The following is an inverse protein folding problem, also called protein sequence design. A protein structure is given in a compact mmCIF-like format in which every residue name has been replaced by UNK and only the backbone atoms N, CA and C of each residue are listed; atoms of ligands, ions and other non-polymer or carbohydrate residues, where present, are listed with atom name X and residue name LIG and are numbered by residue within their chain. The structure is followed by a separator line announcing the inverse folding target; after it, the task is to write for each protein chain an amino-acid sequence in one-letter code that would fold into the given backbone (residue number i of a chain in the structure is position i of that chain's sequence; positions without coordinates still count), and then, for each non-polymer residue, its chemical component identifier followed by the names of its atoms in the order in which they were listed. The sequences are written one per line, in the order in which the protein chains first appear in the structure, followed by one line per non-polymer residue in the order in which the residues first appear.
data_IF_791664693139
#
_entry.id   IF_791664693139
#
_cell.length_a   1.000
_cell.length_b   1.000
_cell.length_c   1.000
_cell.angle_alpha   90.00
_cell.angle_beta   90.00
_cell.angle_gamma   90.00
#
_symmetry.space_group_name_H-M   'P 1'
#
loop_
_entity.id
_entity.type
_entity.pdbx_description
1 polymer ?
#
# COMPACT_ATOMS: atom_id res chain seq x y z
N UNK A 1 -7.62 -18.66 -21.81
CA UNK A 1 -6.61 -17.00 -22.33
C UNK A 1 -6.53 -16.67 -20.60
N UNK A 2 -5.68 -16.32 -20.14
CA UNK A 2 -5.39 -15.43 -19.06
C UNK A 2 -5.54 -14.12 -19.37
N UNK A 3 -7.12 -13.96 -18.44
CA UNK A 3 -7.59 -12.19 -18.40
C UNK A 3 -6.87 -12.00 -16.86
N UNK A 4 -5.81 -11.15 -17.21
CA UNK A 4 -5.03 -10.09 -16.22
C UNK A 4 -6.02 -9.48 -15.37
N UNK A 5 -6.19 -9.55 -14.07
CA UNK A 5 -7.27 -8.73 -13.13
C UNK A 5 -6.29 -6.98 -13.20
N UNK A 6 -6.72 -6.09 -14.27
CA UNK A 6 -6.64 -5.09 -14.14
C UNK A 6 -7.11 -3.91 -12.99
N UNK A 7 -6.23 -3.31 -12.56
CA UNK A 7 -6.35 -2.16 -11.03
C UNK A 7 -6.68 -1.02 -12.06
N UNK A 8 -8.15 -0.30 -11.61
CA UNK A 8 -8.16 1.06 -12.18
C UNK A 8 -7.10 1.84 -11.40
N UNK A 9 -6.55 1.96 -10.26
CA UNK A 9 -5.97 2.43 -9.68
C UNK A 9 -4.26 2.02 -9.81
N UNK A 10 -3.28 2.52 -10.56
CA UNK A 10 -2.21 1.38 -10.62
C UNK A 10 -1.10 1.85 -9.76
N UNK A 11 -1.43 2.98 -9.04
CA UNK A 11 -0.54 3.99 -8.09
C UNK A 11 -0.71 2.64 -7.30
N UNK A 12 -1.34 1.72 -6.66
CA UNK A 12 -1.41 1.13 -5.62
C UNK A 12 -0.53 0.29 -5.31
N UNK A 13 0.41 -0.18 -6.91
CA UNK A 13 0.90 -1.68 -7.19
C UNK A 13 2.41 -1.09 -6.48
N UNK A 14 3.15 0.76 -6.76
CA UNK A 14 4.37 1.00 -6.49
C UNK A 14 4.66 0.81 -5.13
N UNK A 15 5.58 0.23 -4.92
CA UNK A 15 5.99 0.32 -3.97
C UNK A 15 6.50 0.97 -3.05
N UNK A 16 5.79 1.84 -2.09
CA UNK A 16 6.32 2.80 -1.25
C UNK A 16 8.10 3.49 -0.39
N UNK A 17 7.90 2.00 -0.31
CA UNK A 17 9.66 2.61 0.25
C UNK A 17 10.45 1.88 -0.09
N UNK A 18 11.33 2.38 0.65
CA UNK A 18 13.08 2.23 -0.63
C UNK A 18 13.51 0.60 -0.26
N UNK A 19 13.54 0.22 0.95
CA UNK A 19 13.40 -1.28 1.07
C UNK A 19 12.99 -2.07 0.10
N UNK A 20 11.81 -1.87 0.16
CA UNK A 20 11.12 -2.85 -0.56
C UNK A 20 11.28 -3.19 -1.83
N UNK A 21 11.48 -1.57 -2.68
CA UNK A 21 11.85 -1.54 -4.20
C UNK A 21 13.30 -1.66 -4.49
N UNK A 22 14.33 -1.52 -3.20
CA UNK A 22 15.89 -2.39 -3.03
C UNK A 22 15.73 -3.80 -3.86
N UNK A 23 14.84 -4.43 -2.76
CA UNK A 23 14.76 -5.86 -2.75
C UNK A 23 13.91 -6.62 -3.73
N UNK A 24 13.23 -5.59 -5.06
CA UNK A 24 12.36 -5.94 -6.00
C UNK A 24 11.59 -6.32 -6.04
N UNK A 25 10.83 -5.41 -5.12
CA UNK A 25 9.54 -5.39 -4.73
C UNK A 25 8.71 -6.50 -3.74
N UNK A 26 9.69 -6.76 -3.22
CA UNK A 26 9.10 -8.09 -1.96
C UNK A 26 8.81 -7.34 -0.34
N UNK A 27 8.30 -8.47 0.10
CA UNK A 27 8.33 -7.93 1.35
C UNK A 27 7.18 -8.73 2.52
N UNK A 28 6.16 -9.26 1.38
CA UNK A 28 5.06 -10.09 1.93
C UNK A 28 5.56 -11.05 3.64
N UNK A 29 7.02 -11.12 3.20
CA UNK A 29 7.16 -12.59 4.56
C UNK A 29 8.78 -11.56 4.77
N UNK A 30 8.83 -10.66 4.90
CA UNK A 30 10.43 -10.09 5.20
C UNK A 30 9.65 -9.92 6.41
N UNK A 31 10.94 -9.80 7.61
CA UNK A 31 10.76 -9.13 9.08
C UNK A 31 10.12 -7.56 9.11
N UNK A 32 9.36 -7.97 10.36
CA UNK A 32 8.45 -6.58 10.62
C UNK A 32 9.33 -5.22 10.87
N UNK A 33 8.47 -4.59 10.01
CA UNK A 33 8.83 -2.90 9.81
C UNK A 33 7.77 -2.11 9.68
N UNK A 34 7.87 -0.94 9.64
CA UNK A 34 6.94 0.26 9.90
C UNK A 34 6.35 0.22 8.41
N UNK A 35 7.09 0.29 7.54
CA UNK A 35 6.41 -0.28 6.15
C UNK A 35 5.85 -1.86 5.86
N UNK A 36 5.30 -2.10 6.87
CA UNK A 36 4.57 -3.72 6.67
C UNK A 36 2.84 -3.16 6.19
N UNK A 37 2.61 -1.80 6.27
CA UNK A 37 1.61 -1.90 5.94
C UNK A 37 1.22 -2.06 4.60
N UNK A 38 2.03 -1.75 3.67
CA UNK A 38 1.46 -2.10 2.35
C UNK A 38 1.85 -3.40 2.18
N UNK A 39 2.75 -4.17 2.40
CA UNK A 39 3.53 -5.29 2.62
C UNK A 39 2.88 -6.72 2.96
N UNK A 40 2.41 -6.50 4.17
CA UNK A 40 1.74 -7.34 4.47
C UNK A 40 1.43 -6.90 6.25
N UNK A 41 0.54 -6.17 6.48
CA UNK A 41 -0.02 -5.64 8.11
C UNK A 41 -0.01 -6.73 9.04
N UNK A 42 0.27 -8.41 8.87
CA UNK A 42 -0.28 -8.93 10.13
C UNK A 42 1.27 -8.98 10.69
N UNK A 43 2.39 -8.75 10.25
CA UNK A 43 3.69 -8.46 10.47
C UNK A 43 3.71 -7.56 11.70
N UNK A 44 2.58 -6.40 11.78
CA UNK A 44 2.84 -6.01 12.72
C UNK A 44 3.32 -6.07 14.73
N UNK A 45 2.03 -7.41 14.73
CA UNK A 45 2.76 -7.70 16.72
C UNK A 45 3.96 -8.43 16.66
N UNK A 46 4.33 -8.80 15.66
CA UNK A 46 5.67 -9.03 16.00
C UNK A 46 6.84 -8.19 15.72
N UNK A 47 6.60 -6.82 15.84
CA UNK A 47 7.53 -6.05 16.02
C UNK A 47 7.74 -5.43 17.20
N UNK A 48 9.47 -5.49 17.44
CA UNK A 48 10.12 -4.71 18.49
C UNK A 48 9.86 -3.27 18.91
N UNK A 49 9.43 -2.48 18.17
CA UNK A 49 8.98 -1.56 18.68
C UNK A 49 7.33 -1.26 19.00
N UNK A 50 6.93 -0.66 20.07
CA UNK A 50 5.76 -0.52 20.37
C UNK A 50 4.55 0.60 19.21
N UNK A 51 5.57 1.35 18.78
CA UNK A 51 4.49 2.46 17.49
C UNK A 51 6.05 2.81 16.81
N UNK A 52 5.84 3.22 15.55
CA UNK A 52 6.79 3.97 14.40
C UNK A 52 5.72 4.56 13.55
N UNK A 53 6.84 5.08 12.94
CA UNK A 53 5.60 6.45 11.54
C UNK A 53 7.04 6.59 10.87
N UNK A 54 6.33 6.32 9.82
CA UNK A 54 7.53 6.59 8.52
C UNK A 54 7.02 7.63 7.38
N UNK A 55 7.82 8.20 6.53
CA UNK A 55 7.04 8.70 5.86
C UNK A 55 7.99 8.81 4.57
N UNK A 56 7.70 8.13 3.15
CA UNK A 56 8.57 8.31 2.10
C UNK A 56 7.71 9.09 0.80
N UNK A 57 8.67 9.62 -0.10
CA UNK A 57 8.51 10.45 -1.02
C UNK A 57 9.11 10.03 -1.73
N UNK A 58 8.76 9.89 -2.86
CA UNK A 58 9.17 9.12 -4.39
C UNK A 58 8.69 10.00 -5.46
N UNK A 59 10.19 11.05 -5.98
CA UNK A 59 9.54 11.40 -7.10
C UNK A 59 9.70 10.16 -8.48
N UNK A 60 8.87 9.94 -9.28
CA UNK A 60 8.34 8.87 -10.13
C UNK A 60 8.75 9.25 -11.44
N UNK A 61 9.33 8.61 -12.05
CA UNK A 61 9.85 8.81 -13.23
C UNK A 61 11.05 10.31 -13.91
N UNK A 62 11.24 11.07 -12.81
CA UNK A 62 12.19 12.25 -12.54
C UNK A 62 12.93 12.50 -14.08
N UNK A 63 13.58 11.74 -14.79
CA UNK A 63 14.09 11.52 -15.84
C UNK A 63 13.64 11.90 -17.32
N UNK A 64 12.05 11.61 -17.30
CA UNK A 64 11.28 11.69 -18.22
C UNK A 64 10.15 12.62 -17.85
N UNK A 65 9.61 13.16 -16.61
CA UNK A 65 8.61 14.02 -16.39
C UNK A 65 9.04 14.23 -14.84
N UNK A 66 9.04 15.57 -14.49
CA UNK A 66 9.40 15.55 -13.36
C UNK A 66 8.39 16.75 -12.38
N UNK A 67 7.15 16.06 -12.03
CA UNK A 67 5.99 16.84 -11.98
C UNK A 67 5.10 15.01 -10.77
N UNK A 68 5.65 14.11 -11.45
CA UNK A 68 5.22 13.25 -10.91
C UNK A 68 5.62 12.64 -9.81
N UNK A 69 5.24 12.62 -8.69
CA UNK A 69 5.36 12.03 -7.38
C UNK A 69 4.53 11.23 -6.48
N UNK A 70 5.20 10.07 -5.77
CA UNK A 70 4.41 9.67 -4.73
C UNK A 70 4.50 9.84 -3.66
N UNK A 71 4.08 10.25 -2.59
CA UNK A 71 4.31 10.21 -1.15
C UNK A 71 3.25 9.41 0.05
N UNK A 72 3.96 9.02 0.81
CA UNK A 72 3.47 7.85 1.62
C UNK A 72 3.87 8.02 2.81
N UNK A 73 2.68 8.33 3.89
CA UNK A 73 2.39 8.57 5.36
C UNK A 73 2.30 6.80 6.16
N UNK A 74 2.78 6.23 6.97
CA UNK A 74 2.46 5.13 7.53
C UNK A 74 2.87 5.12 8.56
N UNK A 75 1.57 4.68 9.88
CA UNK A 75 2.08 4.02 11.16
C UNK A 75 1.14 2.86 11.81
N UNK A 76 2.08 2.66 12.99
CA UNK A 76 1.67 1.81 13.82
C UNK A 76 1.56 1.98 15.28
N UNK A 77 0.30 1.55 16.13
CA UNK A 77 0.76 0.96 17.34
C UNK A 77 0.30 -0.52 17.90
N UNK A 78 1.54 -0.84 18.41
CA UNK A 78 1.09 -2.11 19.02
C UNK A 78 0.20 -2.11 20.30
N UNK A 79 -1.23 -2.62 20.63
CA UNK A 79 -1.95 -2.46 21.41
C UNK A 79 -1.58 -4.04 22.81
N UNK A 80 -0.70 -3.78 23.50
CA UNK A 80 -0.34 -5.31 24.19
C UNK A 80 0.61 -5.51 23.01
N UNK A 81 0.76 -6.89 23.44
CA UNK A 81 1.60 -7.83 22.88
C UNK A 81 1.46 -8.54 21.48
N UNK A 82 -0.01 -8.72 21.72
CA UNK A 82 -0.61 -9.57 20.77
C UNK A 82 -1.36 -8.99 19.48
N UNK A 83 -1.59 -7.93 19.62
CA UNK A 83 -2.25 -6.66 18.70
C UNK A 83 -2.11 -5.46 17.95
N UNK A 84 -1.82 -5.11 17.21
CA UNK A 84 -1.72 -3.72 16.70
C UNK A 84 -2.90 -2.80 15.60
N UNK A 85 -2.63 -1.51 15.86
CA UNK A 85 -3.85 -1.11 14.82
C UNK A 85 -2.57 -0.25 13.69
N UNK A 86 -3.08 0.05 12.96
CA UNK A 86 -2.01 0.63 11.77
C UNK A 86 -2.86 1.00 10.37
N UNK A 87 -2.00 1.71 10.25
CA UNK A 87 -3.00 2.86 9.26
C UNK A 87 -1.60 3.77 7.83
N UNK A 88 -2.58 4.34 6.84
CA UNK A 88 -1.34 4.63 5.71
C UNK A 88 -2.36 5.98 5.10
N UNK A 89 -1.21 6.76 4.64
CA UNK A 89 -2.11 7.95 3.78
C UNK A 89 -1.06 7.86 2.54
N UNK A 90 -1.54 7.66 1.70
CA UNK A 90 -1.03 7.75 0.21
C UNK A 90 -1.50 8.37 -0.88
N UNK A 91 -0.95 9.36 -1.17
CA UNK A 91 -0.86 10.54 -2.28
C UNK A 91 -0.02 10.64 -3.40
N UNK A 92 -0.83 10.26 -4.94
CA UNK A 92 -0.17 9.90 -6.11
C UNK A 92 -0.64 11.50 -6.85
N UNK A 93 0.41 12.13 -7.27
CA UNK A 93 0.16 13.11 -8.42
C UNK A 93 0.73 12.68 -9.59
N UNK A 94 -0.08 12.45 -10.55
CA UNK A 94 0.59 12.62 -11.85
C UNK A 94 0.97 13.66 -12.74
N UNK A 95 1.27 15.18 -12.03
CA UNK A 95 1.90 16.05 -12.32
C UNK A 95 0.75 16.99 -13.07
N UNK A 96 1.13 17.84 -14.27
CA UNK A 96 0.41 18.52 -14.92
C UNK A 96 0.80 18.11 -16.38
N UNK A 97 -1.03 17.73 -16.82
CA UNK A 97 -1.35 16.89 -18.11
C UNK A 97 -2.09 18.83 -18.90
N UNK A 98 -1.16 18.79 -19.76
CA UNK A 98 -1.42 20.07 -20.96
C UNK A 98 -2.71 19.02 -22.08
N UNK A 99 -3.27 19.74 -22.25
CA UNK A 99 -4.78 19.27 -23.18
C UNK A 99 -4.46 20.13 -24.82
N UNK A 100 -3.91 19.93 -25.32
CA UNK A 100 -3.90 19.96 -26.63
C UNK A 100 -4.76 20.05 -27.34
N UNK A 101 -5.42 21.72 -28.17
CA UNK A 101 -6.57 21.55 -28.42
C UNK A 101 -8.65 22.14 -27.93
N UNK A 102 -7.85 21.99 -26.40
CA UNK A 102 -9.38 22.75 -25.83
C UNK A 102 -8.77 23.66 -25.16
N UNK A 103 -8.60 24.78 -25.71
CA UNK A 103 -8.44 26.73 -24.83
C UNK A 103 -6.80 26.28 -24.01
N UNK A 104 -5.78 25.68 -24.41
CA UNK A 104 -4.81 25.55 -23.56
C UNK A 104 -5.32 25.18 -21.91
N UNK A 105 -5.78 24.07 -21.46
CA UNK A 105 -6.51 24.03 -20.44
C UNK A 105 -5.56 23.08 -19.76
N UNK A 106 -4.91 23.34 -18.88
CA UNK A 106 -3.89 22.70 -17.21
C UNK A 106 -5.10 21.80 -16.27
N UNK A 107 -4.25 20.21 -16.53
CA UNK A 107 -5.07 19.45 -15.51
C UNK A 107 -3.99 18.98 -14.52
N UNK A 108 -4.15 18.95 -13.41
CA UNK A 108 -3.18 18.14 -12.42
C UNK A 108 -4.01 16.80 -11.67
N UNK A 109 -4.24 15.75 -12.47
CA UNK A 109 -5.04 14.69 -12.56
C UNK A 109 -4.11 13.89 -10.61
N UNK A 110 -4.76 13.51 -9.97
CA UNK A 110 -4.20 12.90 -8.64
C UNK A 110 -4.73 11.62 -8.25
N UNK A 111 -4.16 10.82 -7.42
CA UNK A 111 -4.86 9.58 -6.67
C UNK A 111 -4.71 9.84 -5.52
N UNK A 112 -5.27 9.40 -4.29
CA UNK A 112 -5.18 9.11 -2.83
C UNK A 112 -5.49 8.18 -2.27
N UNK A 113 -5.03 7.29 -1.21
CA UNK A 113 -5.78 6.64 -0.24
C UNK A 113 -5.31 5.95 1.16
N UNK A 114 -6.30 6.00 1.75
CA UNK A 114 -6.45 6.14 3.07
C UNK A 114 -6.26 4.57 3.51
N UNK A 115 -5.51 3.83 4.29
CA UNK A 115 -5.69 2.67 5.03
C UNK A 115 -5.65 2.75 6.52
N UNK A 116 -6.44 2.03 6.87
CA UNK A 116 -6.90 1.93 8.61
C UNK A 116 -7.38 0.35 8.79
N UNK A 117 -6.21 -0.61 9.61
CA UNK A 117 -6.41 -1.99 9.69
C UNK A 117 -5.91 -2.27 11.62
N UNK A 118 -6.04 -3.65 11.56
CA UNK A 118 -6.08 -3.67 12.72
C UNK A 118 -5.11 -5.58 12.67
N UNK A 119 -4.08 -6.23 12.93
CA UNK A 119 -3.50 -6.98 13.26
C UNK A 119 -3.67 -7.71 14.36
N UNK A 120 -3.88 -9.41 14.40
CA UNK A 120 -3.54 -9.74 16.20
C UNK A 120 -2.88 -11.36 15.98
N UNK A 121 -1.83 -11.57 16.55
CA UNK A 121 -1.43 -12.96 16.89
C UNK A 121 -2.47 -13.67 17.31
N UNK A 122 -2.82 -15.11 16.62
CA UNK A 122 -3.66 -15.87 16.93
C UNK A 122 -2.79 -16.92 17.74
N UNK A 123 -1.35 -17.32 17.31
CA UNK A 123 -0.47 -17.87 18.11
C UNK A 123 0.68 -17.17 18.19
N UNK A 124 1.76 -17.80 19.54
CA UNK A 124 3.04 -17.20 19.76
C UNK A 124 3.50 -17.19 18.36
N UNK A 125 3.24 -17.57 16.51
CA UNK A 125 3.83 -17.63 15.37
C UNK A 125 3.18 -17.26 14.18
N UNK A 126 1.95 -17.01 14.52
CA UNK A 126 1.19 -16.79 13.38
C UNK A 126 0.05 -15.45 13.91
N UNK A 127 -0.23 -15.01 13.00
CA UNK A 127 -0.81 -13.58 13.14
C UNK A 127 -1.59 -13.40 11.83
N UNK A 128 -2.57 -12.49 11.78
CA UNK A 128 -3.69 -12.43 10.90
C UNK A 128 -3.96 -10.42 10.90
N UNK A 129 -4.05 -9.81 9.98
CA UNK A 129 -4.98 -9.10 9.36
C UNK A 129 -5.74 -8.48 8.69
N UNK A 130 -6.57 -7.45 9.01
CA UNK A 130 -7.64 -6.50 8.63
C UNK A 130 -7.10 -5.62 8.07
N UNK A 131 -7.09 -4.60 6.70
CA UNK A 131 -7.23 -3.51 6.77
C UNK A 131 -8.60 -2.89 5.70
N UNK A 132 -9.13 -1.84 5.98
CA UNK A 132 -9.62 -1.07 5.17
C UNK A 132 -9.16 -0.37 4.51
N UNK A 133 -9.60 0.17 3.22
CA UNK A 133 -8.99 1.26 2.28
C UNK A 133 -10.39 1.88 1.35
N UNK A 134 -9.77 3.28 1.68
CA UNK A 134 -10.62 4.09 1.24
C UNK A 134 -9.93 4.75 -0.02
N UNK A 135 -10.74 4.81 -1.59
CA UNK A 135 -9.77 5.08 -2.58
C UNK A 135 -10.57 6.39 -3.45
N UNK A 136 -9.67 7.62 -3.34
CA UNK A 136 -10.22 8.47 -4.49
C UNK A 136 -9.53 8.85 -5.71
N UNK A 137 -9.67 9.20 -6.88
CA UNK A 137 -9.25 9.31 -7.79
C UNK A 137 -9.75 10.58 -8.78
N UNK A 138 -8.85 11.18 -9.18
CA UNK A 138 -9.72 12.15 -9.85
C UNK A 138 -8.55 12.37 -10.64
N UNK A 139 -8.89 11.83 -11.92
CA UNK A 139 -8.34 11.14 -13.41
C UNK A 139 -8.41 12.47 -14.44
N UNK A 140 -9.76 13.10 -13.99
CA UNK A 140 -10.48 13.77 -14.77
C UNK A 140 -10.58 12.92 -16.45
N UNK A 141 -11.10 11.87 -16.34
CA UNK A 141 -11.82 11.21 -17.91
C UNK A 141 -12.16 12.20 -19.06
N UNK A 142 -13.18 12.47 -18.60
CA UNK A 142 -13.60 13.62 -19.29
C UNK A 142 -14.12 15.10 -19.35
N UNK A 143 -13.66 16.78 -20.13
CA UNK A 143 -13.61 17.09 -19.85
C UNK A 143 -14.82 17.80 -20.58
N UNK A 144 -15.81 17.43 -20.93
CA UNK A 144 -17.13 17.80 -21.72
C UNK A 144 -17.99 17.96 -20.77
N UNK A 145 -18.11 16.71 -19.50
CA UNK A 145 -19.51 16.60 -18.43
C UNK A 145 -18.28 17.01 -17.05
N UNK A 146 -19.04 17.17 -16.18
CA UNK A 146 -19.18 17.17 -15.25
C UNK A 146 -18.57 16.23 -14.43
N UNK A 147 -17.15 15.97 -14.65
CA UNK A 147 -16.24 14.54 -14.66
C UNK A 147 -16.10 14.51 -13.43
N UNK A 148 -17.37 13.37 -12.10
CA UNK A 148 -16.90 13.71 -10.85
C UNK A 148 -15.82 12.48 -10.45
N UNK A 149 -14.60 12.66 -9.57
CA UNK A 149 -13.54 11.61 -9.20
C UNK A 149 -14.49 10.09 -8.85
N UNK A 150 -13.60 9.78 -9.09
CA UNK A 150 -13.74 8.26 -8.78
C UNK A 150 -13.64 7.45 -7.45
N UNK A 151 -14.40 7.39 -6.53
CA UNK A 151 -14.78 6.31 -5.15
C UNK A 151 -14.72 5.21 -5.06
N UNK A 152 -13.65 4.32 -4.54
CA UNK A 152 -14.09 2.99 -3.82
C UNK A 152 -13.33 2.57 -2.71
N UNK A 153 -14.23 1.46 -2.26
CA UNK A 153 -13.78 1.04 -1.13
C UNK A 153 -13.07 -1.02 -1.02
N UNK A 154 -11.76 -0.75 -0.37
CA UNK A 154 -11.75 -2.35 -0.50
C UNK A 154 -11.00 -2.65 0.53
N UNK A 155 -11.13 -4.19 0.79
CA UNK A 155 -10.26 -4.69 1.83
C UNK A 155 -8.71 -5.66 1.93
N UNK A 156 -8.22 -5.59 2.83
CA UNK A 156 -7.23 -6.44 2.28
C UNK A 156 -6.84 -7.47 3.95
N UNK A 157 -6.50 -8.67 3.22
CA UNK A 157 -6.32 -9.75 4.38
C UNK A 157 -5.23 -10.23 4.06
N UNK A 158 -4.52 -10.23 5.56
CA UNK A 158 -3.16 -10.74 5.32
C UNK A 158 -2.84 -11.86 6.35
N UNK A 159 -1.83 -12.70 6.05
CA UNK A 159 -1.52 -13.37 6.85
C UNK A 159 0.15 -13.74 7.24
N UNK A 160 0.32 -14.05 8.25
CA UNK A 160 1.88 -14.13 8.53
C UNK A 160 2.41 -14.96 9.75
N UNK A 161 3.44 -15.61 9.13
CA UNK A 161 4.01 -16.97 10.42
C UNK A 161 5.37 -16.56 10.38
N UNK A 162 5.99 -16.68 11.64
CA UNK A 162 7.14 -17.03 12.00
C UNK A 162 7.68 -18.28 12.44
N UNK A 163 8.61 -18.71 11.92
CA UNK A 163 8.91 -20.37 12.60
C UNK A 163 10.51 -20.14 12.73
N UNK A 164 11.18 -21.22 13.21
CA UNK A 164 12.51 -20.98 13.68
C UNK A 164 12.90 -22.89 13.05
N UNK A 165 13.86 -22.77 13.01
CA UNK A 165 14.66 -24.15 11.81
C UNK A 165 16.40 -24.08 12.82
N UNK A 166 16.45 -25.41 13.18
CA UNK A 166 18.07 -25.73 13.21
C UNK A 166 18.77 -26.21 11.69
N UNK A 167 19.65 -25.09 11.41
CA UNK A 167 20.45 -25.95 10.07
C UNK A 167 21.53 -26.03 10.78
N UNK A 168 22.29 -27.15 11.05
CA UNK A 168 22.69 -28.05 11.51
C UNK A 168 23.00 -26.81 12.87
N UNK A 169 24.36 -26.55 13.69
CA UNK A 169 24.43 -25.68 15.13
C UNK A 169 24.06 -24.13 14.54
N UNK A 170 23.46 -23.92 13.68
CA UNK A 170 22.01 -22.57 13.93
C UNK A 170 21.05 -22.45 13.71
N UNK A 171 20.59 -21.88 14.70
CA UNK A 171 18.99 -21.40 14.43
C UNK A 171 18.88 -19.73 13.21
N UNK A 172 17.95 -20.82 12.58
CA UNK A 172 17.02 -19.61 11.63
C UNK A 172 16.26 -19.84 11.61
N UNK A 173 16.03 -18.44 10.82
CA UNK A 173 14.63 -18.03 11.04
C UNK A 173 13.48 -17.87 10.16
N UNK A 174 12.67 -18.48 9.62
CA UNK A 174 11.90 -19.03 8.29
C UNK A 174 10.55 -18.32 8.49
N UNK A 175 10.63 -17.24 7.77
CA UNK A 175 8.63 -16.48 8.18
C UNK A 175 7.98 -17.05 6.46
N UNK A 176 7.28 -16.94 6.70
CA UNK A 176 6.24 -17.09 5.11
C UNK A 176 4.75 -15.90 5.48
N UNK A 177 4.60 -15.57 4.19
CA UNK A 177 3.36 -14.00 4.32
C UNK A 177 2.45 -14.45 3.30
N UNK A 178 1.21 -14.61 3.60
CA UNK A 178 0.01 -13.95 2.35
C UNK A 178 -0.57 -12.55 2.70
N UNK A 179 -0.87 -11.67 1.46
CA UNK A 179 -1.40 -10.67 1.71
C UNK A 179 -2.38 -10.73 0.08
N UNK A 180 -3.74 -10.63 0.59
CA UNK A 180 -4.56 -10.63 -0.45
C UNK A 180 -5.03 -9.00 -0.47
N UNK A 181 -4.93 -8.57 -1.12
CA UNK A 181 -5.14 -6.85 -1.20
C UNK A 181 -6.34 -6.54 -2.46
N UNK A 182 -6.92 -5.31 -1.93
CA UNK A 182 -8.17 -4.61 -2.89
C UNK A 182 -9.27 -5.36 -3.04
N UNK A 183 -9.49 -6.46 -2.81
CA UNK A 183 -10.68 -7.01 -2.39
C UNK A 183 -12.23 -6.01 -2.26
N UNK A 184 -12.83 -4.94 -3.00
CA UNK A 184 -13.66 -4.63 -3.40
C UNK A 184 -14.34 -3.96 -4.06
N UNK A 185 -15.20 -2.81 -3.88
CA UNK A 185 -15.92 -2.14 -5.69
C UNK A 185 -15.13 -1.69 -6.81
N UNK A 186 -15.56 -2.01 -7.76
CA UNK A 186 -15.05 -1.47 -8.45
C UNK A 186 -15.11 -0.14 -8.34
N UNK A 187 -14.25 0.86 -9.16
CA UNK A 187 -14.05 2.14 -8.81
C UNK A 187 -15.18 3.16 -10.14
N UNK A 188 -16.10 3.64 -9.13
CA UNK A 188 -17.15 4.87 -10.52
C UNK A 188 -16.71 5.94 -10.09
N UNK A 189 -17.29 6.87 -11.34
CA UNK A 189 -16.80 7.54 -11.94
C UNK A 189 -18.29 8.13 -11.96
N UNK A 190 -18.75 8.83 -11.31
CA UNK A 190 -20.19 9.32 -11.73
C UNK A 190 -20.53 10.55 -13.02
#
# INVERSE_FOLDING_TARGET
MFNPVNTSVTSLSIAPDARGGAMGDIGAATEADVNSQFWNPAKYPFNIARAGAAVSYTPWLRKLVNDINLADLVGFYRIGDYSAIHGSLRFFSLGEVYLSGMDDMTINPYEMAVDVGYSRMLSERFSMAVNMRFIYSDIKYDYTAESSAGKAFAADIALYRLGYLMAGNRECSFGWGLNISNIGSKISFG
#
